data_IF_528037129962
#
_entry.id   IF_528037129962
#
_cell.length_a   1.000
_cell.length_b   1.000
_cell.length_c   1.000
_cell.angle_alpha   90.00
_cell.angle_beta   90.00
_cell.angle_gamma   90.00
#
_symmetry.space_group_name_H-M   'P 1'
#
loop_
_entity.id
_entity.type
_entity.pdbx_description
1 polymer ?
#
# COMPACT_ATOMS: atom_id res chain seq x y z
N UNK A 1 -41.21 10.18 56.91
CA UNK A 1 -41.59 11.01 56.87
C UNK A 1 -39.67 11.87 56.80
N UNK A 2 -38.72 11.19 56.07
CA UNK A 2 -37.97 12.75 55.52
C UNK A 2 -37.76 12.20 53.73
N UNK A 3 -37.43 12.77 52.86
CA UNK A 3 -36.56 12.92 51.80
C UNK A 3 -35.52 13.34 51.72
N UNK A 4 -34.56 12.39 51.15
CA UNK A 4 -33.17 12.75 50.83
C UNK A 4 -33.94 13.12 49.07
N UNK A 5 -33.82 14.22 48.19
CA UNK A 5 -33.11 14.30 46.95
C UNK A 5 -31.75 14.53 46.68
N UNK A 6 -31.03 13.40 45.87
CA UNK A 6 -30.13 13.83 45.07
C UNK A 6 -29.92 13.55 44.03
N UNK A 7 -29.96 14.81 42.86
CA UNK A 7 -29.92 14.85 41.53
C UNK A 7 -28.94 14.43 40.86
N UNK A 8 -28.79 13.13 40.35
CA UNK A 8 -27.57 12.60 39.35
C UNK A 8 -28.30 12.41 38.07
N UNK A 9 -28.74 14.03 37.55
CA UNK A 9 -28.44 14.54 36.15
C UNK A 9 -27.43 14.62 35.72
N UNK A 10 -26.38 13.58 35.13
CA UNK A 10 -25.12 13.04 34.79
C UNK A 10 -24.92 13.98 33.22
N UNK A 11 -25.92 14.67 32.29
CA UNK A 11 -24.81 15.23 30.97
C UNK A 11 -25.44 14.15 30.03
N UNK A 12 -26.47 13.83 29.66
CA UNK A 12 -26.43 13.29 28.13
C UNK A 12 -25.95 13.95 26.97
N UNK A 13 -24.63 14.41 27.44
CA UNK A 13 -23.65 15.28 26.26
C UNK A 13 -23.55 14.58 25.32
N UNK A 14 -23.58 14.61 23.90
CA UNK A 14 -23.14 14.09 22.60
C UNK A 14 -21.63 14.44 22.69
N UNK A 15 -20.71 13.21 23.09
CA UNK A 15 -19.47 13.26 22.61
C UNK A 15 -19.28 13.94 21.29
N UNK A 16 -19.03 15.12 20.76
CA UNK A 16 -18.58 15.12 19.48
C UNK A 16 -17.04 14.53 19.18
N UNK A 17 -17.61 13.37 18.57
CA UNK A 17 -16.62 12.17 18.45
C UNK A 17 -15.45 13.34 17.30
N UNK A 18 -14.93 13.90 17.23
CA UNK A 18 -14.17 14.54 16.43
C UNK A 18 -13.39 13.81 15.54
N UNK A 19 -13.78 13.72 14.17
CA UNK A 19 -13.31 13.10 12.70
C UNK A 19 -11.87 12.55 12.93
N UNK A 20 -12.23 10.85 13.24
CA UNK A 20 -10.98 10.58 13.75
C UNK A 20 -10.43 10.76 12.34
N UNK A 21 -8.70 11.51 12.19
CA UNK A 21 -7.62 11.41 11.51
C UNK A 21 -7.14 10.28 10.99
N UNK A 22 -7.23 9.78 9.81
CA UNK A 22 -6.60 8.65 9.18
C UNK A 22 -5.23 8.88 9.52
N UNK A 23 -4.49 7.71 10.28
CA UNK A 23 -2.70 7.47 10.75
C UNK A 23 -2.61 6.22 10.76
N UNK A 24 -1.59 5.84 9.87
CA UNK A 24 -1.17 4.48 9.55
C UNK A 24 -0.23 4.60 11.19
N UNK A 25 0.30 5.09 11.43
CA UNK A 25 1.20 5.02 12.94
C UNK A 25 0.33 4.54 14.02
N UNK A 26 -1.40 4.95 14.07
CA UNK A 26 -2.14 4.50 14.85
C UNK A 26 -1.79 2.81 15.48
N UNK A 27 -1.96 2.85 16.78
CA UNK A 27 -1.87 1.06 17.41
C UNK A 27 -3.33 0.45 17.26
N UNK A 28 -3.55 -1.04 17.15
CA UNK A 28 -4.51 -1.29 17.16
C UNK A 28 -4.87 -1.06 18.75
N UNK A 29 -6.45 -0.91 18.49
CA UNK A 29 -7.62 -0.20 19.50
C UNK A 29 -7.12 -1.82 20.26
N UNK A 30 -7.29 -1.90 21.82
CA UNK A 30 -7.58 -2.90 22.34
C UNK A 30 -6.23 -4.07 22.38
N UNK A 31 -5.25 -3.81 21.53
CA UNK A 31 -4.09 -5.09 21.54
C UNK A 31 -3.29 -4.44 22.58
N UNK A 32 -2.66 -5.45 23.54
CA UNK A 32 -1.68 -5.74 24.67
C UNK A 32 -0.42 -5.72 23.41
N UNK A 33 -0.05 -5.28 23.79
CA UNK A 33 1.67 -4.49 23.05
C UNK A 33 2.62 -5.92 23.90
N UNK A 34 2.60 -6.30 25.22
CA UNK A 34 3.37 -7.06 25.91
C UNK A 34 3.40 -8.60 25.39
N UNK A 35 2.32 -8.84 24.82
CA UNK A 35 1.76 -10.66 24.43
C UNK A 35 2.38 -10.87 23.14
N UNK A 36 2.07 -12.28 23.62
CA UNK A 36 3.25 -13.29 22.74
C UNK A 36 2.23 -13.14 21.15
N UNK A 37 2.90 -12.34 20.04
CA UNK A 37 2.53 -12.09 19.08
C UNK A 37 3.47 -11.78 17.77
N UNK A 38 3.26 -11.37 16.24
CA UNK A 38 4.06 -11.25 15.46
C UNK A 38 3.35 -10.09 15.10
N UNK A 39 4.46 -8.96 14.75
CA UNK A 39 4.25 -7.61 14.30
C UNK A 39 4.98 -7.13 13.18
N UNK A 40 4.86 -6.58 12.07
CA UNK A 40 5.47 -5.96 11.26
C UNK A 40 5.39 -4.46 11.29
N UNK A 41 6.65 -4.01 11.80
CA UNK A 41 7.04 -3.06 11.83
C UNK A 41 7.71 -1.50 10.47
N UNK A 42 6.97 -0.53 10.65
CA UNK A 42 7.86 -0.05 9.37
C UNK A 42 8.41 0.97 10.06
N UNK A 43 9.71 1.46 10.23
CA UNK A 43 10.50 2.92 10.59
C UNK A 43 11.00 3.37 9.50
N UNK A 44 10.59 4.89 9.48
CA UNK A 44 10.84 5.45 7.78
C UNK A 44 12.03 6.55 8.36
N UNK A 45 13.03 6.92 7.54
CA UNK A 45 14.14 8.05 7.21
C UNK A 45 13.73 9.60 7.52
N UNK A 46 13.96 10.56 8.53
CA UNK A 46 13.47 11.82 8.54
C UNK A 46 13.89 12.59 7.06
N UNK A 47 12.45 12.85 6.91
CA UNK A 47 12.63 13.47 5.22
C UNK A 47 13.17 12.36 4.34
N UNK A 48 12.30 11.26 4.30
CA UNK A 48 13.08 10.05 3.44
C UNK A 48 13.92 10.34 2.69
N UNK A 49 15.08 10.68 3.40
CA UNK A 49 16.21 10.70 3.17
C UNK A 49 17.00 9.28 2.49
N UNK A 50 17.64 9.01 1.73
CA UNK A 50 18.39 7.82 1.30
C UNK A 50 19.43 7.48 1.79
N UNK A 51 19.49 7.22 3.54
CA UNK A 51 20.91 6.94 3.81
C UNK A 51 21.50 5.59 3.97
N UNK A 52 20.29 4.65 3.80
CA UNK A 52 20.54 3.38 3.82
C UNK A 52 21.42 2.47 3.16
N UNK A 53 21.82 3.21 1.82
CA UNK A 53 21.96 2.51 0.44
C UNK A 53 21.13 2.28 -1.13
N UNK A 54 21.12 2.00 -1.81
CA UNK A 54 20.71 2.15 -2.84
C UNK A 54 20.57 0.73 -3.38
N UNK A 55 19.40 0.25 -3.83
CA UNK A 55 19.11 -0.51 -4.99
C UNK A 55 19.95 -0.88 -6.35
N UNK A 56 20.36 -1.96 -6.72
CA UNK A 56 21.12 -2.60 -7.16
C UNK A 56 20.32 -3.97 -7.87
N UNK A 57 20.98 -4.70 -9.10
CA UNK A 57 20.49 -5.70 -9.47
C UNK A 57 19.46 -4.81 -11.13
N UNK A 58 18.71 -6.36 -11.51
CA UNK A 58 17.93 -6.13 -12.67
C UNK A 58 16.57 -6.92 -12.26
N UNK A 59 15.55 -6.11 -13.00
CA UNK A 59 14.19 -6.16 -12.86
C UNK A 59 13.91 -7.60 -13.29
N UNK A 60 14.83 -7.73 -14.54
CA UNK A 60 14.10 -8.98 -15.07
C UNK A 60 14.69 -10.11 -14.68
N UNK A 61 15.51 -10.30 -13.47
CA UNK A 61 16.24 -11.40 -13.26
C UNK A 61 14.92 -12.35 -12.01
N UNK A 62 15.03 -13.22 -12.18
CA UNK A 62 14.16 -14.11 -11.24
C UNK A 62 14.62 -14.31 -9.96
N UNK A 63 13.69 -14.49 -9.15
CA UNK A 63 13.70 -14.48 -7.55
C UNK A 63 14.71 -15.34 -7.17
N UNK A 64 16.10 -14.94 -6.57
CA UNK A 64 16.97 -16.08 -5.97
C UNK A 64 17.86 -15.93 -6.83
N UNK A 65 18.29 -15.08 -7.85
CA UNK A 65 19.61 -14.79 -8.57
C UNK A 65 20.34 -13.72 -7.94
N UNK A 66 21.38 -14.21 -8.15
CA UNK A 66 22.39 -13.17 -7.84
C UNK A 66 22.07 -11.81 -8.35
N UNK A 67 21.56 -11.53 -9.23
CA UNK A 67 21.08 -9.98 -9.95
C UNK A 67 19.39 -9.51 -9.77
N UNK A 68 19.31 -10.41 -8.65
CA UNK A 68 17.99 -10.02 -8.11
C UNK A 68 17.51 -8.74 -7.78
N UNK A 69 16.61 -7.95 -7.84
CA UNK A 69 17.01 -6.41 -7.15
C UNK A 69 16.93 -6.75 -5.73
N UNK A 70 18.14 -5.88 -5.25
CA UNK A 70 18.84 -5.78 -3.79
C UNK A 70 18.97 -4.64 -3.20
N UNK A 71 18.99 -4.28 -2.19
CA UNK A 71 20.18 -2.99 -1.30
C UNK A 71 21.24 -3.81 -1.47
N UNK A 72 22.33 -2.76 -1.81
CA UNK A 72 23.65 -2.66 -1.85
C UNK A 72 23.49 -1.57 -0.46
N UNK A 73 24.11 -1.70 0.93
CA UNK A 73 24.06 -1.26 2.39
C UNK A 73 25.06 0.01 2.14
N UNK A 74 24.86 0.95 2.57
CA UNK A 74 26.18 2.17 3.10
C UNK A 74 26.64 1.69 4.56
N UNK A 75 27.27 2.11 4.94
CA UNK A 75 28.17 2.07 5.88
C UNK A 75 26.96 2.19 7.11
N UNK A 76 25.82 3.20 6.88
CA UNK A 76 24.81 3.59 7.96
C UNK A 76 23.51 2.46 8.29
N UNK A 77 23.51 2.10 6.51
CA UNK A 77 22.96 0.57 6.61
C UNK A 77 23.19 -0.42 7.19
N UNK A 78 24.60 -0.69 7.21
CA UNK A 78 25.37 -1.63 7.31
C UNK A 78 24.99 -1.74 9.57
N UNK A 79 25.45 -0.35 9.76
CA UNK A 79 25.03 -0.28 11.31
C UNK A 79 24.09 -0.21 12.30
N UNK A 80 23.13 0.13 11.10
CA UNK A 80 21.38 -0.32 11.13
C UNK A 80 21.21 -1.76 11.49
N UNK A 81 21.26 -2.68 10.31
CA UNK A 81 21.15 -4.12 10.33
C UNK A 81 21.91 -4.76 11.29
N UNK A 82 23.40 -4.38 12.28
CA UNK A 82 23.74 -5.01 13.53
C UNK A 82 22.97 -4.35 14.22
N UNK A 83 21.97 -3.55 14.43
CA UNK A 83 20.99 -2.91 15.39
C UNK A 83 19.93 -4.00 15.09
N UNK A 84 19.80 -4.12 14.05
CA UNK A 84 18.18 -5.03 13.86
C UNK A 84 18.69 -6.45 14.55
N UNK A 85 19.77 -7.09 13.80
CA UNK A 85 20.16 -8.32 14.54
C UNK A 85 20.82 -8.29 15.55
N UNK A 86 21.13 -7.60 16.52
CA UNK A 86 21.67 -7.46 17.93
C UNK A 86 20.17 -6.92 19.01
N UNK A 87 18.94 -7.19 18.49
CA UNK A 87 17.44 -6.96 18.76
C UNK A 87 17.11 -8.14 19.99
N UNK A 88 17.50 -9.20 19.76
CA UNK A 88 17.15 -10.41 20.61
C UNK A 88 18.62 -10.45 21.50
N UNK A 89 19.30 -9.63 21.66
CA UNK A 89 20.51 -9.88 22.75
C UNK A 89 19.95 -8.64 23.97
N UNK A 90 19.37 -7.95 23.72
CA UNK A 90 18.69 -6.83 24.89
C UNK A 90 17.18 -7.29 24.89
N UNK A 91 16.44 -7.93 23.81
CA UNK A 91 14.83 -8.92 24.93
C UNK A 91 15.04 -9.87 23.86
N UNK A 92 15.03 -11.11 25.14
CA UNK A 92 15.36 -12.20 24.92
C UNK A 92 14.18 -13.26 23.86
N UNK A 93 12.89 -12.32 24.72
CA UNK A 93 11.26 -12.60 24.54
C UNK A 93 10.81 -12.53 23.09
N UNK A 94 11.67 -12.23 22.32
CA UNK A 94 11.47 -11.52 21.15
C UNK A 94 12.30 -12.17 19.60
N UNK A 95 12.14 -12.74 18.47
CA UNK A 95 13.29 -12.47 17.80
C UNK A 95 13.18 -11.94 16.47
N UNK A 96 13.98 -11.27 15.68
CA UNK A 96 13.35 -11.11 14.15
C UNK A 96 12.90 -11.86 12.94
N UNK A 97 12.14 -12.22 12.91
CA UNK A 97 11.67 -13.44 11.87
C UNK A 97 11.84 -12.99 10.20
N UNK A 98 12.02 -11.79 10.38
CA UNK A 98 12.60 -11.15 9.11
C UNK A 98 13.16 -9.84 8.91
N UNK A 99 13.53 -8.63 8.03
CA UNK A 99 13.58 -7.47 8.01
C UNK A 99 14.23 -7.30 6.34
N UNK A 100 13.78 -6.04 5.89
CA UNK A 100 14.41 -5.25 5.18
C UNK A 100 14.68 -3.76 5.17
N UNK A 101 15.80 -3.98 5.08
CA UNK A 101 16.17 -2.61 4.64
C UNK A 101 16.05 -1.40 3.44
N UNK A 102 15.77 -0.14 2.90
CA UNK A 102 15.31 0.45 1.80
C UNK A 102 15.69 1.43 2.10
N UNK A 103 16.58 2.18 0.94
CA UNK A 103 17.04 3.15 1.06
C UNK A 103 16.95 4.86 2.31
N UNK A 104 15.69 4.67 2.53
CA UNK A 104 15.03 5.73 2.78
C UNK A 104 13.99 5.19 4.09
N UNK A 105 14.02 3.69 4.82
CA UNK A 105 13.07 2.70 5.57
C UNK A 105 13.49 1.46 5.78
N UNK A 106 12.86 1.33 6.67
CA UNK A 106 13.21 -0.22 7.05
C UNK A 106 11.70 -0.97 7.36
N UNK A 107 11.76 -2.22 7.07
CA UNK A 107 10.66 -2.90 7.59
C UNK A 107 11.26 -4.41 8.78
N UNK A 108 10.59 -4.55 9.12
CA UNK A 108 11.21 -5.44 10.67
C UNK A 108 9.73 -6.77 10.43
N UNK A 109 9.65 -7.99 10.66
CA UNK A 109 9.25 -9.22 11.42
C UNK A 109 9.38 -9.27 12.88
N UNK A 110 8.81 -8.69 14.09
CA UNK A 110 9.11 -8.96 14.94
C UNK A 110 8.29 -10.48 15.78
N UNK A 111 8.44 -11.38 15.98
CA UNK A 111 7.76 -12.62 17.10
C UNK A 111 7.97 -12.10 18.11
N UNK A 112 7.31 -11.85 18.85
CA UNK A 112 7.19 -11.69 20.45
C UNK A 112 7.14 -13.38 20.99
N UNK A 113 7.64 -14.06 21.37
CA UNK A 113 7.20 -15.74 21.71
C UNK A 113 7.13 -15.47 22.85
N UNK A 114 7.63 -14.88 24.02
CA UNK A 114 7.26 -14.77 25.11
C UNK A 114 6.79 -13.28 25.58
N UNK A 115 6.30 -13.01 27.11
CA UNK A 115 5.99 -11.60 27.32
C UNK A 115 6.35 -10.86 27.56
N UNK A 116 6.97 -9.39 27.25
CA UNK A 116 7.94 -8.86 26.80
C UNK A 116 7.72 -7.61 28.42
N UNK A 117 8.65 -7.88 28.87
CA UNK A 117 8.96 -6.97 29.96
C UNK A 117 8.36 -5.46 30.14
N UNK A 118 8.21 -5.38 28.66
CA UNK A 118 8.03 -3.77 28.45
C UNK A 118 6.94 -3.90 27.54
N UNK A 119 6.38 -2.64 27.10
CA UNK A 119 5.43 -2.45 26.29
C UNK A 119 6.22 -2.23 24.70
N UNK A 120 5.93 -3.07 23.82
CA UNK A 120 6.68 -2.95 22.20
C UNK A 120 7.07 -1.79 22.28
N UNK A 121 6.62 -0.61 21.97
CA UNK A 121 6.85 0.44 21.77
C UNK A 121 8.25 1.41 22.54
N UNK A 122 8.42 0.47 23.83
CA UNK A 122 9.70 1.09 24.05
C UNK A 122 10.93 0.04 23.95
N UNK A 123 10.70 -1.21 23.54
CA UNK A 123 11.56 -2.20 22.72
C UNK A 123 12.19 -1.17 21.38
N UNK A 124 11.19 -0.57 20.65
CA UNK A 124 11.54 -0.11 19.32
C UNK A 124 11.95 1.50 19.60
N UNK A 125 11.87 2.40 20.74
CA UNK A 125 12.55 3.05 21.18
C UNK A 125 13.96 2.91 21.33
N UNK A 126 14.05 1.81 22.00
CA UNK A 126 15.59 1.54 22.21
C UNK A 126 16.50 1.07 20.80
N UNK A 127 15.73 0.27 19.75
CA UNK A 127 16.19 0.07 18.79
C UNK A 127 16.73 1.01 18.21
N UNK A 128 15.87 2.50 17.95
CA UNK A 128 15.69 3.41 17.22
C UNK A 128 16.80 4.72 18.15
N UNK A 129 17.27 4.61 19.43
CA UNK A 129 18.10 5.29 20.03
C UNK A 129 19.55 4.49 19.79
N UNK A 130 19.62 3.36 19.44
CA UNK A 130 20.92 2.73 18.55
C UNK A 130 21.43 3.20 17.44
N UNK A 131 20.11 2.95 16.55
CA UNK A 131 20.53 3.42 15.41
C UNK A 131 20.76 5.09 15.15
N UNK A 132 20.06 5.98 16.42
CA UNK A 132 20.45 7.42 16.32
C UNK A 132 21.81 7.62 16.83
N UNK A 133 22.14 6.82 17.63
CA UNK A 133 23.80 6.80 18.14
C UNK A 133 24.95 6.43 16.96
N UNK A 134 24.87 5.80 16.04
CA UNK A 134 25.20 5.28 14.91
C UNK A 134 25.51 6.28 13.86
N UNK A 135 24.18 7.20 13.61
CA UNK A 135 23.82 7.95 12.67
C UNK A 135 24.92 8.70 12.73
N UNK A 136 24.90 9.87 14.33
CA UNK A 136 26.06 10.80 14.91
C UNK A 136 26.84 10.62 15.12
N UNK A 137 27.70 9.22 14.75
CA UNK A 137 28.87 8.82 14.83
C UNK A 137 29.64 9.16 13.63
N UNK A 138 28.21 8.48 12.37
CA UNK A 138 28.48 8.34 10.87
C UNK A 138 28.76 9.22 10.00
N UNK A 139 27.39 10.17 10.22
CA UNK A 139 26.77 11.04 9.44
C UNK A 139 27.52 12.21 9.88
N UNK A 140 28.53 13.22 9.51
CA UNK A 140 28.52 14.69 10.45
C UNK A 140 27.26 15.51 10.48
N UNK A 141 27.41 16.36 10.69
CA UNK A 141 25.80 16.74 11.00
C UNK A 141 26.21 18.07 10.10
N UNK A 142 27.40 18.44 9.38
CA UNK A 142 27.78 19.57 8.29
C UNK A 142 27.64 19.02 7.37
N UNK A 143 27.18 17.85 6.79
CA UNK A 143 27.48 17.35 4.96
C UNK A 143 25.79 16.79 4.74
N UNK A 144 24.85 17.27 5.48
CA UNK A 144 23.63 17.73 4.68
C UNK A 144 23.46 19.13 4.16
N UNK A 145 23.51 19.44 3.47
CA UNK A 145 23.28 20.58 2.41
C UNK A 145 21.96 20.34 1.93
N UNK A 146 21.13 20.53 2.41
CA UNK A 146 19.74 20.09 1.94
C UNK A 146 19.19 21.84 0.69
N UNK A 147 18.70 21.46 -0.47
CA UNK A 147 18.49 22.84 -1.32
C UNK A 147 17.71 23.90 0.04
N UNK A 148 17.83 25.25 -0.84
CA UNK A 148 17.59 26.17 0.10
C UNK A 148 15.91 26.28 -0.08
N UNK A 149 14.71 26.03 -0.60
CA UNK A 149 13.79 26.01 -0.52
C UNK A 149 12.85 25.36 0.61
N UNK A 150 13.41 24.63 1.57
CA UNK A 150 12.37 24.19 2.36
C UNK A 150 12.54 24.35 3.65
N UNK A 151 11.39 25.16 4.59
CA UNK A 151 12.00 25.48 6.18
C UNK A 151 12.84 24.45 6.63
N UNK A 152 13.83 25.24 7.21
CA UNK A 152 14.27 24.20 8.28
C UNK A 152 13.97 23.96 9.27
N UNK A 153 13.66 22.68 9.81
CA UNK A 153 12.85 21.67 10.85
C UNK A 153 14.35 21.88 11.76
N UNK A 154 14.46 22.81 12.10
CA UNK A 154 15.12 22.45 13.40
C UNK A 154 15.66 21.14 14.41
N UNK A 155 14.20 20.95 14.21
CA UNK A 155 14.45 19.21 15.15
C UNK A 155 14.65 18.13 14.07
N UNK A 156 15.56 18.66 12.87
CA UNK A 156 15.72 17.55 11.97
C UNK A 156 17.55 17.34 12.14
N UNK A 157 18.06 18.37 12.74
CA UNK A 157 19.58 18.32 13.36
C UNK A 157 19.99 17.24 13.75
N UNK A 158 20.07 15.77 13.20
CA UNK A 158 20.70 14.62 14.49
C UNK A 158 19.88 13.74 14.79
N UNK A 159 18.42 13.49 14.44
CA UNK A 159 17.33 12.74 14.22
C UNK A 159 17.44 11.60 12.57
N UNK A 160 17.40 10.43 12.98
CA UNK A 160 17.69 9.34 11.77
C UNK A 160 15.92 9.21 11.44
N UNK A 161 15.06 9.38 12.25
CA UNK A 161 13.84 8.56 11.25
C UNK A 161 12.63 9.26 12.25
N UNK A 162 11.95 9.32 11.24
CA UNK A 162 10.19 10.19 12.00
C UNK A 162 10.18 9.73 12.97
N UNK A 163 9.21 10.76 13.77
CA UNK A 163 8.55 10.33 15.02
C UNK A 163 7.70 9.33 14.45
N UNK A 164 7.57 8.31 16.01
CA UNK A 164 7.16 7.04 15.88
C UNK A 164 7.04 6.32 14.47
N UNK A 165 6.70 5.08 14.73
CA UNK A 165 6.21 3.93 13.63
C UNK A 165 5.56 3.49 13.09
N UNK A 166 5.29 2.92 11.96
CA UNK A 166 3.74 1.82 11.43
C UNK A 166 3.99 1.09 12.02
N UNK A 167 2.96 -0.10 12.82
CA UNK A 167 2.89 -1.52 13.09
C UNK A 167 1.84 -2.03 12.21
N UNK A 168 2.17 -3.50 12.07
CA UNK A 168 0.88 -4.10 11.81
C UNK A 168 0.91 -5.70 12.95
N UNK A 169 -0.08 -5.81 13.08
CA UNK A 169 -0.44 -7.38 14.29
C UNK A 169 -0.52 -8.57 12.96
N UNK A 170 0.10 -9.89 13.47
CA UNK A 170 -0.90 -10.29 12.60
C UNK A 170 -2.00 -11.26 13.31
N UNK A 171 -3.23 -11.59 12.37
CA UNK A 171 -4.17 -11.64 12.84
C UNK A 171 -4.40 -12.65 12.02
N UNK A 172 -4.04 -13.44 11.53
CA UNK A 172 -4.66 -14.46 10.53
C UNK A 172 -3.96 -15.42 10.07
N UNK A 173 -4.20 -17.04 9.47
CA UNK A 173 -3.31 -17.83 8.56
C UNK A 173 -2.59 -17.19 7.44
N UNK A 174 -1.45 -17.48 6.82
CA UNK A 174 -0.69 -17.27 5.71
C UNK A 174 -0.50 -15.83 5.76
N UNK A 175 -0.99 -14.94 6.16
CA UNK A 175 -0.20 -13.35 6.27
C UNK A 175 1.21 -12.91 6.92
N UNK A 176 1.88 -14.21 7.41
CA UNK A 176 3.20 -13.82 8.20
C UNK A 176 4.41 -14.35 6.79
N UNK A 177 3.26 -15.81 5.61
CA UNK A 177 4.34 -16.08 4.41
C UNK A 177 4.09 -14.55 3.54
N UNK A 178 2.78 -13.94 3.59
CA UNK A 178 3.01 -12.96 2.68
C UNK A 178 3.52 -11.76 2.92
N UNK A 179 3.94 -11.59 4.56
CA UNK A 179 4.49 -10.29 4.75
C UNK A 179 6.49 -10.80 4.30
N UNK A 180 6.48 -11.87 5.02
CA UNK A 180 7.92 -12.25 4.57
C UNK A 180 8.22 -11.88 2.84
N UNK A 181 7.69 -12.76 1.72
CA UNK A 181 7.56 -12.32 0.45
C UNK A 181 7.00 -10.67 0.26
N UNK A 182 6.20 -10.24 0.87
CA UNK A 182 6.48 -8.61 0.52
C UNK A 182 8.02 -8.11 0.68
N UNK A 183 8.38 -8.06 2.06
CA UNK A 183 9.47 -7.76 2.12
C UNK A 183 10.88 -8.22 1.08
N UNK A 184 10.57 -9.05 0.82
CA UNK A 184 12.09 -10.22 -0.23
C UNK A 184 11.32 -9.11 -1.65
N UNK A 185 10.13 -8.55 -1.95
CA UNK A 185 10.03 -8.43 -3.50
C UNK A 185 10.25 -6.60 -3.17
N UNK A 186 10.39 -5.86 -2.20
CA UNK A 186 10.39 -4.25 -1.75
C UNK A 186 11.22 -3.77 -2.62
N UNK A 187 12.64 -4.41 -2.94
CA UNK A 187 13.82 -3.74 -4.05
C UNK A 187 13.29 -3.99 -4.90
N UNK A 188 12.25 -5.17 -5.57
CA UNK A 188 11.76 -4.74 -6.86
C UNK A 188 10.96 -3.87 -7.37
N UNK A 189 10.27 -3.48 -6.58
CA UNK A 189 9.02 -2.90 -6.44
C UNK A 189 9.86 -1.63 -6.40
N UNK A 190 10.26 -1.37 -5.73
CA UNK A 190 11.06 -0.13 -5.52
C UNK A 190 11.79 0.53 -6.91
N UNK A 191 12.38 -0.50 -7.67
CA UNK A 191 13.40 -0.45 -8.63
C UNK A 191 12.55 -0.52 -10.13
N UNK A 192 11.18 -1.39 -10.31
CA UNK A 192 10.01 -1.13 -11.18
C UNK A 192 9.53 0.40 -11.67
N UNK A 193 9.41 0.67 -9.85
CA UNK A 193 8.73 1.83 -10.19
C UNK A 193 9.71 3.13 -10.51
N UNK A 194 11.00 2.94 -10.05
CA UNK A 194 12.36 3.72 -10.89
C UNK A 194 11.81 4.06 -12.26
N UNK A 195 12.01 2.71 -12.86
CA UNK A 195 12.10 2.36 -14.33
C UNK A 195 10.91 3.09 -15.20
N UNK A 196 9.61 2.45 -14.35
CA UNK A 196 8.53 2.96 -15.17
C UNK A 196 7.81 4.24 -14.66
N UNK A 197 8.14 4.94 -14.12
CA UNK A 197 7.47 6.27 -13.39
C UNK A 197 6.05 6.52 -13.77
N UNK A 198 5.59 6.70 -14.62
CA UNK A 198 4.51 7.32 -15.42
C UNK A 198 3.30 6.23 -15.13
N UNK A 199 4.17 4.71 -15.02
CA UNK A 199 2.72 4.04 -14.45
C UNK A 199 2.23 3.56 -13.27
N UNK A 200 3.17 4.14 -12.42
CA UNK A 200 2.92 4.24 -11.06
C UNK A 200 3.05 5.67 -9.98
N UNK A 201 2.16 6.46 -11.34
CA UNK A 201 2.36 8.14 -10.82
C UNK A 201 0.78 8.43 -10.46
N UNK A 202 0.07 8.97 -9.83
CA UNK A 202 -1.45 9.21 -10.00
C UNK A 202 -1.36 10.25 -11.17
N UNK A 203 -2.00 9.94 -12.19
CA UNK A 203 -2.52 11.27 -13.11
C UNK A 203 -3.95 11.66 -12.94
N UNK A 204 -4.03 13.02 -12.34
CA UNK A 204 -5.43 13.87 -12.02
C UNK A 204 -5.75 14.42 -13.75
N UNK A 205 -7.02 14.67 -13.00
CA UNK A 205 -7.55 15.31 -14.40
C UNK A 205 -7.86 15.18 -15.80
N UNK A 206 -7.80 13.74 -16.24
CA UNK A 206 -7.62 13.10 -17.13
C UNK A 206 -9.15 13.45 -17.60
N UNK A 207 -9.42 13.56 -18.68
CA UNK A 207 -10.79 14.00 -19.83
C UNK A 207 -10.81 12.86 -20.47
N UNK A 208 -11.91 12.53 -20.64
CA UNK A 208 -12.13 11.15 -21.48
C UNK A 208 -14.14 11.15 -21.62
N UNK A 209 -14.31 11.08 -22.81
CA UNK A 209 -15.50 10.98 -22.97
C UNK A 209 -16.53 11.97 -21.90
N UNK A 210 -16.38 13.20 -21.81
CA UNK A 210 -16.92 14.25 -20.96
C UNK A 210 -16.83 13.83 -18.94
N UNK A 211 -16.25 12.95 -19.07
CA UNK A 211 -15.68 12.39 -17.29
C UNK A 211 -14.61 13.09 -17.34
N UNK A 212 -14.28 13.47 -16.10
CA UNK A 212 -13.10 13.76 -15.73
C UNK A 212 -12.77 12.46 -14.47
N UNK A 213 -11.52 12.03 -14.95
CA UNK A 213 -10.69 11.06 -13.90
C UNK A 213 -8.90 10.90 -13.22
N UNK A 214 -9.31 10.63 -11.97
CA UNK A 214 -7.73 10.54 -11.78
C UNK A 214 -7.57 9.08 -12.17
N UNK A 215 -6.04 8.47 -12.19
CA UNK A 215 -5.57 7.43 -12.87
C UNK A 215 -4.38 7.12 -12.74
N UNK A 216 -3.96 5.86 -12.83
CA UNK A 216 -2.91 5.17 -12.55
C UNK A 216 -3.13 3.56 -13.25
N UNK A 217 -1.31 3.61 -14.06
CA UNK A 217 -1.44 3.13 -14.86
C UNK A 217 -1.02 3.55 -16.42
N UNK A 218 -1.61 2.74 -17.31
CA UNK A 218 -1.35 2.69 -18.65
C UNK A 218 -2.50 3.75 -19.46
N UNK A 219 -1.63 4.93 -19.30
CA UNK A 219 -3.05 5.56 -19.99
C UNK A 219 -3.19 5.34 -21.72
N UNK A 220 -2.53 4.61 -22.22
CA UNK A 220 -2.57 4.43 -23.61
C UNK A 220 -3.43 3.64 -24.49
N UNK A 221 -3.65 2.48 -23.06
CA UNK A 221 -4.61 1.85 -23.30
C UNK A 221 -6.08 2.40 -23.66
N UNK A 222 -6.79 3.78 -23.24
CA UNK A 222 -7.95 4.41 -24.07
C UNK A 222 -7.58 5.08 -25.28
N UNK A 223 -6.83 4.39 -25.85
CA UNK A 223 -6.33 4.37 -27.64
C UNK A 223 -6.72 3.08 -28.09
N UNK A 224 -7.16 1.84 -27.42
CA UNK A 224 -7.49 0.87 -27.77
C UNK A 224 -8.46 0.57 -27.98
N UNK A 225 -9.11 -0.39 -29.19
CA UNK A 225 -10.69 -0.93 -29.05
C UNK A 225 -11.13 -1.23 -27.84
N UNK A 226 -12.22 -0.63 -26.90
CA UNK A 226 -12.30 -1.08 -25.83
C UNK A 226 -13.87 -1.26 -26.13
N UNK A 227 -14.07 -2.69 -24.91
CA UNK A 227 -15.14 -3.05 -24.61
C UNK A 227 -15.63 -3.50 -23.17
N UNK A 228 -16.82 -3.38 -22.98
CA UNK A 228 -17.20 -2.91 -21.90
C UNK A 228 -17.54 -4.31 -21.42
N UNK A 229 -17.49 -4.96 -20.08
CA UNK A 229 -17.98 -6.40 -19.05
C UNK A 229 -18.72 -5.66 -18.51
N UNK A 230 -20.15 -5.71 -18.71
CA UNK A 230 -21.25 -5.79 -17.97
C UNK A 230 -22.10 -7.01 -17.84
N UNK A 231 -22.57 -7.58 -16.12
CA UNK A 231 -23.47 -8.78 -15.99
C UNK A 231 -24.51 -8.77 -15.17
N UNK A 232 -25.37 -8.95 -15.92
CA UNK A 232 -26.33 -8.95 -14.34
C UNK A 232 -26.04 -9.99 -13.39
N UNK A 233 -26.85 -9.61 -12.33
CA UNK A 233 -26.78 -10.40 -11.25
C UNK A 233 -26.95 -11.87 -11.42
N UNK A 234 -27.87 -12.13 -12.65
CA UNK A 234 -28.87 -13.25 -12.22
C UNK A 234 -28.19 -14.42 -13.48
N UNK A 235 -27.20 -14.12 -14.23
CA UNK A 235 -26.55 -14.98 -15.08
C UNK A 235 -25.79 -16.07 -14.14
N UNK A 236 -26.43 -17.53 -15.15
CA UNK A 236 -25.67 -18.50 -14.73
C UNK A 236 -24.01 -18.40 -14.84
N UNK A 237 -23.59 -19.65 -14.67
CA UNK A 237 -22.50 -19.73 -14.41
C UNK A 237 -21.71 -20.34 -15.83
N UNK A 238 -22.59 -21.11 -16.67
CA UNK A 238 -22.62 -21.04 -18.24
C UNK A 238 -22.87 -19.90 -18.89
N UNK A 239 -23.46 -19.06 -18.55
CA UNK A 239 -24.04 -17.53 -19.62
C UNK A 239 -22.46 -16.91 -18.83
N UNK A 240 -21.92 -16.42 -17.89
CA UNK A 240 -20.86 -15.80 -17.30
C UNK A 240 -19.58 -16.60 -18.09
N UNK A 241 -19.54 -17.86 -18.26
CA UNK A 241 -18.25 -19.03 -18.74
C UNK A 241 -18.24 -18.58 -20.32
N UNK A 242 -19.48 -18.08 -21.42
CA UNK A 242 -19.49 -18.07 -22.49
C UNK A 242 -19.08 -16.18 -22.74
N UNK A 243 -19.81 -15.36 -22.06
CA UNK A 243 -19.14 -14.12 -21.79
C UNK A 243 -17.73 -13.88 -21.44
N UNK A 244 -16.96 -15.41 -20.48
CA UNK A 244 -15.66 -15.17 -20.55
C UNK A 244 -15.27 -15.21 -22.12
N UNK A 245 -15.37 -16.51 -22.64
CA UNK A 245 -15.16 -17.34 -23.82
C UNK A 245 -15.00 -15.94 -25.04
N UNK A 246 -16.22 -15.44 -24.98
CA UNK A 246 -16.34 -14.42 -25.54
C UNK A 246 -14.94 -12.97 -25.70
N UNK A 247 -15.21 -12.46 -24.35
CA UNK A 247 -14.24 -11.50 -23.34
C UNK A 247 -12.57 -12.17 -24.30
N UNK A 248 -12.43 -13.20 -24.08
CA UNK A 248 -10.85 -13.75 -24.21
C UNK A 248 -10.42 -13.63 -26.04
N UNK A 249 -11.76 -14.05 -26.81
CA UNK A 249 -11.39 -13.69 -28.10
C UNK A 249 -11.46 -12.39 -28.30
N UNK A 250 -12.13 -11.56 -28.19
CA UNK A 250 -11.86 -10.03 -28.79
C UNK A 250 -10.19 -9.42 -28.22
N UNK A 251 -9.94 -10.04 -26.41
CA UNK A 251 -9.00 -9.68 -26.22
C UNK A 251 -7.59 -10.13 -27.23
N UNK A 252 -7.65 -11.08 -27.66
CA UNK A 252 -6.55 -11.62 -28.49
C UNK A 252 -6.83 -10.80 -29.90
N UNK A 253 -7.94 -10.53 -30.39
CA UNK A 253 -7.87 -9.43 -31.61
C UNK A 253 -8.07 -8.28 -31.32
N UNK A 254 -6.84 -7.85 -29.64
CA UNK A 254 -6.34 -6.25 -29.07
C UNK A 254 -7.21 -5.39 -28.66
N UNK A 255 -8.92 -6.20 -28.49
CA UNK A 255 -9.31 -5.66 -27.55
C UNK A 255 -9.08 -5.07 -26.04
N UNK A 256 -9.79 -4.08 -25.32
CA UNK A 256 -9.36 -4.11 -23.81
C UNK A 256 -10.99 -4.01 -23.42
N UNK A 257 -10.57 -4.88 -22.13
CA UNK A 257 -11.89 -5.04 -21.57
C UNK A 257 -11.91 -4.00 -20.30
N UNK A 258 -13.27 -3.18 -20.68
CA UNK A 258 -13.68 -2.19 -19.50
C UNK A 258 -14.57 -2.71 -18.33
N UNK A 259 -14.27 -2.58 -16.75
CA UNK A 259 -14.93 -2.71 -16.24
C UNK A 259 -15.32 -2.06 -14.88
N UNK A 260 -16.11 -1.49 -14.18
CA UNK A 260 -16.27 -1.55 -12.28
C UNK A 260 -16.15 -2.37 -11.92
N UNK A 261 -16.14 -3.73 -12.60
CA UNK A 261 -16.30 -4.51 -11.35
C UNK A 261 -17.50 -5.03 -10.34
N UNK A 262 -18.72 -4.53 -10.48
CA UNK A 262 -19.30 -4.36 -9.53
C UNK A 262 -20.06 -5.81 -8.98
N UNK A 263 -20.48 -6.67 -10.43
CA UNK A 263 -21.36 -7.80 -10.13
C UNK A 263 -20.32 -8.94 -9.73
N UNK A 264 -20.46 -9.99 -9.14
CA UNK A 264 -19.86 -11.46 -9.47
C UNK A 264 -19.26 -11.98 -10.70
N UNK A 265 -20.26 -11.94 -12.12
CA UNK A 265 -19.91 -12.34 -12.99
C UNK A 265 -18.89 -11.28 -14.00
N UNK A 266 -19.08 -10.04 -13.34
CA UNK A 266 -18.16 -9.20 -13.99
C UNK A 266 -17.03 -9.35 -13.54
N UNK A 267 -16.62 -9.56 -11.99
CA UNK A 267 -15.39 -10.03 -11.41
C UNK A 267 -15.23 -11.38 -11.79
N UNK A 268 -15.68 -12.35 -12.09
CA UNK A 268 -15.11 -13.47 -12.62
C UNK A 268 -14.16 -13.23 -14.12
N UNK A 269 -14.98 -12.83 -15.20
CA UNK A 269 -14.58 -12.55 -16.49
C UNK A 269 -13.35 -11.78 -16.47
N UNK A 270 -13.31 -10.19 -15.69
CA UNK A 270 -11.79 -9.66 -15.51
C UNK A 270 -11.11 -10.37 -14.53
N UNK A 271 -11.44 -11.44 -13.51
CA UNK A 271 -10.33 -12.09 -13.69
C UNK A 271 -9.79 -12.88 -14.30
N UNK A 272 -10.06 -14.05 -15.48
CA UNK A 272 -9.85 -14.51 -16.08
C UNK A 272 -9.07 -14.05 -16.93
N UNK A 273 -9.51 -12.62 -17.91
CA UNK A 273 -9.13 -11.89 -18.63
C UNK A 273 -7.40 -11.37 -18.24
N UNK A 274 -7.81 -10.73 -16.60
CA UNK A 274 -6.19 -10.53 -15.83
C UNK A 274 -5.19 -11.55 -15.93
N UNK A 275 -5.66 -12.68 -15.34
CA UNK A 275 -5.00 -13.97 -15.13
C UNK A 275 -4.26 -14.42 -16.67
N UNK A 276 -4.82 -14.41 -17.43
CA UNK A 276 -4.42 -14.58 -18.80
C UNK A 276 -3.36 -13.60 -19.62
N UNK A 277 -3.11 -12.54 -18.57
CA UNK A 277 -2.55 -11.26 -18.87
C UNK A 277 -2.84 -10.56 -19.79
N UNK A 278 -3.97 -10.28 -20.42
CA UNK A 278 -4.72 -9.25 -21.42
C UNK A 278 -5.10 -8.24 -20.51
N UNK A 279 -5.08 -6.62 -21.57
CA UNK A 279 -4.94 -5.17 -20.70
C UNK A 279 -6.64 -5.42 -20.36
N UNK A 280 -6.79 -4.56 -19.21
CA UNK A 280 -7.71 -4.36 -18.36
C UNK A 280 -7.82 -2.98 -18.30
N UNK A 281 -8.77 -1.80 -17.85
CA UNK A 281 -9.38 -1.19 -17.65
C UNK A 281 -10.50 -1.27 -16.61
N UNK A 282 -9.98 -0.97 -15.29
CA UNK A 282 -11.09 -0.83 -14.19
C UNK A 282 -11.42 0.31 -13.53
N UNK A 283 -12.58 0.60 -13.26
CA UNK A 283 -13.41 1.75 -12.91
C UNK A 283 -13.50 1.55 -11.41
N UNK A 284 -13.35 2.19 -10.82
CA UNK A 284 -12.76 2.14 -8.92
C UNK A 284 -13.75 3.51 -8.33
N UNK A 285 -14.50 3.26 -7.60
CA UNK A 285 -15.49 4.45 -6.96
C UNK A 285 -14.93 5.23 -5.85
N UNK A 286 -14.08 4.77 -5.14
CA UNK A 286 -12.45 5.37 -4.69
C UNK A 286 -11.49 6.21 -5.42
N UNK A 287 -11.60 7.71 -4.77
CA UNK A 287 -10.30 8.19 -5.83
C UNK A 287 -8.80 7.67 -4.86
N UNK A 288 -7.91 8.34 -5.56
CA UNK A 288 -6.45 7.76 -5.08
C UNK A 288 -6.09 9.05 -4.65
N UNK A 289 -5.17 8.49 -3.21
CA UNK A 289 -4.06 9.40 -2.48
C UNK A 289 -2.55 9.41 -3.34
N UNK A 290 -2.35 10.56 -3.18
CA UNK A 290 -0.64 10.64 -3.93
C UNK A 290 -0.19 9.90 -4.09
N UNK A 291 0.34 9.36 -3.09
CA UNK A 291 1.40 7.74 -3.03
C UNK A 291 -0.08 6.47 -3.12
N UNK A 292 -1.15 6.44 -3.39
CA UNK A 292 -1.32 5.24 -4.44
C UNK A 292 -0.62 4.06 -5.46
N UNK A 293 -1.28 3.02 -5.37
CA UNK A 293 -0.51 1.72 -6.02
C UNK A 293 -1.19 0.69 -5.87
N UNK A 294 -1.39 0.15 -7.14
CA UNK A 294 -1.64 -1.04 -7.00
C UNK A 294 -0.79 -1.97 -6.26
N UNK A 295 -1.95 -2.75 -5.49
CA UNK A 295 -0.92 -3.41 -4.67
C UNK A 295 -0.95 -4.74 -5.03
N UNK A 296 -0.18 -6.69 -5.29
CA UNK A 296 -0.12 -7.73 -5.03
C UNK A 296 -0.09 -8.07 -6.57
N UNK A 297 -0.87 -8.09 -7.36
CA UNK A 297 -0.36 -9.06 -9.47
C UNK A 297 -0.70 -7.82 -9.90
N UNK A 298 -1.67 -7.10 -9.60
CA UNK A 298 -2.24 -5.91 -9.98
C UNK A 298 -0.64 -5.11 -10.16
N UNK A 299 0.29 -4.53 -9.39
CA UNK A 299 1.48 -4.12 -9.53
C UNK A 299 2.22 -4.67 -10.52
N UNK A 300 2.15 -5.75 -10.89
CA UNK A 300 3.15 -6.75 -11.72
C UNK A 300 2.42 -6.22 -12.91
N UNK A 301 0.69 -6.37 -13.62
CA UNK A 301 0.01 -5.82 -14.70
C UNK A 301 0.23 -4.26 -14.77
N UNK A 302 0.44 -3.76 -14.04
CA UNK A 302 0.30 -2.49 -13.73
C UNK A 302 2.05 -1.92 -14.67
N UNK A 303 3.19 -2.85 -14.29
CA UNK A 303 4.42 -2.39 -15.02
C UNK A 303 4.18 -3.33 -16.42
N UNK A 304 3.90 -3.89 -16.28
CA UNK A 304 3.85 -4.43 -18.16
C UNK A 304 2.71 -3.65 -18.87
N UNK A 305 2.39 -2.66 -17.95
CA UNK A 305 1.76 -1.64 -18.79
C UNK A 305 0.36 -1.91 -19.48
N UNK A 306 -0.47 -3.39 -18.82
CA UNK A 306 -1.66 -4.12 -19.32
C UNK A 306 -2.52 -3.52 -17.97
N UNK A 307 -2.48 -2.58 -17.19
CA UNK A 307 -3.76 -1.93 -16.31
C UNK A 307 -3.83 -0.60 -16.33
N UNK A 308 -4.80 -0.20 -16.26
CA UNK A 308 -5.29 1.39 -16.36
C UNK A 308 -6.42 1.86 -15.29
N UNK A 309 -6.42 2.20 -13.97
CA UNK A 309 -6.87 2.56 -13.02
C UNK A 309 -7.44 3.26 -13.26
N UNK A 310 -8.82 3.67 -13.35
CA UNK A 310 -10.07 4.73 -13.15
C UNK A 310 -10.37 5.49 -12.15
N UNK A 311 -10.64 6.30 -11.46
CA UNK A 311 -11.38 6.58 -10.67
C UNK A 311 -12.20 8.15 -11.13
N UNK A 312 -13.76 7.99 -10.76
CA UNK A 312 -14.08 9.82 -11.23
C UNK A 312 -14.09 10.68 -10.24
N UNK A 313 -14.11 9.88 -9.06
CA UNK A 313 -14.54 10.89 -7.47
C UNK A 313 -13.17 10.90 -6.95
N UNK A 314 -13.42 11.77 -5.91
CA UNK A 314 -11.83 11.66 -4.78
C UNK A 314 -11.89 10.56 -3.88
N UNK A 315 -10.41 11.00 -3.23
CA UNK A 315 -10.57 9.88 -2.13
C UNK A 315 -11.24 9.94 -0.77
N UNK A 316 -11.66 9.49 -0.42
CA UNK A 316 -12.13 9.10 1.02
C UNK A 316 -11.57 7.79 1.79
N UNK A 317 -11.22 7.77 2.90
CA UNK A 317 -10.73 7.29 4.20
C UNK A 317 -11.63 6.23 4.71
N UNK A 318 -12.99 6.32 4.47
CA UNK A 318 -13.89 6.04 5.17
C UNK A 318 -14.26 4.81 4.60
N UNK A 319 -14.88 3.93 4.96
CA UNK A 319 -15.59 2.45 5.06
C UNK A 319 -16.72 2.50 4.44
N UNK A 320 -16.80 3.22 3.21
CA UNK A 320 -18.51 3.37 2.11
C UNK A 320 -18.61 2.39 1.33
N UNK A 321 -20.30 2.03 1.48
CA UNK A 321 -20.88 1.29 0.87
C UNK A 321 -21.60 1.55 -0.58
N UNK A 322 -20.72 1.31 -1.46
CA UNK A 322 -21.06 2.07 -2.80
C UNK A 322 -22.78 1.70 -2.97
N UNK A 323 -23.05 2.69 -3.10
CA UNK A 323 -24.72 3.07 -3.47
C UNK A 323 -25.15 2.26 -4.88
N UNK A 324 -26.31 2.17 -5.07
CA UNK A 324 -26.93 1.39 -6.54
C UNK A 324 -26.49 2.74 -7.69
N UNK A 325 -26.93 3.96 -7.37
CA UNK A 325 -26.44 5.26 -7.69
C UNK A 325 -25.19 5.51 -8.57
N UNK A 326 -24.31 5.60 -7.34
CA UNK A 326 -22.69 5.21 -8.61
C UNK A 326 -22.60 4.00 -8.95
N UNK A 327 -23.40 2.69 -8.48
CA UNK A 327 -22.85 1.95 -9.70
C UNK A 327 -23.70 2.21 -10.76
N UNK A 328 -24.76 2.05 -10.97
CA UNK A 328 -25.11 3.03 -12.40
C UNK A 328 -24.40 4.14 -12.75
N UNK A 329 -24.24 4.89 -12.15
CA UNK A 329 -22.94 5.88 -12.82
C UNK A 329 -21.66 5.19 -13.20
N UNK A 330 -20.82 4.54 -12.63
CA UNK A 330 -19.87 3.89 -13.28
C UNK A 330 -20.04 2.81 -14.51
N UNK A 331 -21.30 1.96 -14.48
CA UNK A 331 -21.61 1.47 -15.47
C UNK A 331 -22.02 2.36 -16.94
N UNK A 332 -22.81 3.58 -16.76
CA UNK A 332 -22.21 4.57 -17.74
C UNK A 332 -21.00 5.25 -18.29
N UNK A 333 -20.05 5.07 -17.24
CA UNK A 333 -19.15 5.95 -17.70
C UNK A 333 -18.19 4.93 -18.16
N UNK A 334 -18.45 3.66 -17.81
CA UNK A 334 -17.54 2.38 -18.46
C UNK A 334 -18.33 2.07 -20.19
N UNK A 335 -19.60 2.58 -20.34
CA UNK A 335 -20.24 2.62 -21.69
C UNK A 335 -19.90 3.47 -22.38
N UNK A 336 -19.69 4.83 -21.91
CA UNK A 336 -19.07 5.91 -22.56
C UNK A 336 -17.66 6.09 -22.94
N UNK A 337 -16.71 5.54 -22.10
CA UNK A 337 -15.42 4.76 -22.57
C UNK A 337 -15.58 3.88 -23.80
N UNK A 338 -16.55 3.02 -23.75
CA UNK A 338 -16.68 2.10 -25.19
C UNK A 338 -17.54 2.36 -26.18
N UNK A 339 -17.63 3.46 -25.99
CA UNK A 339 -18.64 4.04 -27.62
C UNK A 339 -19.88 3.34 -27.26
N UNK A 340 -20.22 2.60 -26.14
CA UNK A 340 -21.93 1.97 -26.25
C UNK A 340 -21.13 0.53 -26.15
N UNK A 341 -20.49 0.26 -26.83
CA UNK A 341 -19.96 -1.63 -27.22
C UNK A 341 -20.25 -2.10 -26.03
N UNK A 342 -21.06 -3.33 -26.08
CA UNK A 342 -20.64 -3.88 -24.33
C UNK A 342 -20.64 -5.61 -25.00
N UNK A 343 -19.88 -6.40 -24.35
CA UNK A 343 -19.96 -7.58 -24.65
C UNK A 343 -21.29 -8.54 -24.10
#
# INVERSE_FOLDING_TARGET
MEQRHSSDLNSDKPTLRHATIPSMKRRMKGKDYHERTIYMITLVVAGRRKLFGEIEGDIRSCYGEASYPHIVLSTLGEAVKEQITGLPRYYPQLTVSGYQIMPDHLHLILFVHETLPCHLGMVIRGFVQGCNKAYRRIVPQKAVTAPATEKRDRRGDGILFEHGYNDKVLLHQGQLKTWIHYLADNPRRLMVKRSYPDYFRVQRNIQEKGVTFSAIGNLFLLRKPLLQVQCSRRLSETEIQAVTVRALTECAAGAVMVSPCISPGEKAVMRTVFEKGYPEIVLLENGFTALAKPGGARFDACARGQLLLLAPWEHHTDKRVITRLQCTMLNNMAAALCNGKRL
#
